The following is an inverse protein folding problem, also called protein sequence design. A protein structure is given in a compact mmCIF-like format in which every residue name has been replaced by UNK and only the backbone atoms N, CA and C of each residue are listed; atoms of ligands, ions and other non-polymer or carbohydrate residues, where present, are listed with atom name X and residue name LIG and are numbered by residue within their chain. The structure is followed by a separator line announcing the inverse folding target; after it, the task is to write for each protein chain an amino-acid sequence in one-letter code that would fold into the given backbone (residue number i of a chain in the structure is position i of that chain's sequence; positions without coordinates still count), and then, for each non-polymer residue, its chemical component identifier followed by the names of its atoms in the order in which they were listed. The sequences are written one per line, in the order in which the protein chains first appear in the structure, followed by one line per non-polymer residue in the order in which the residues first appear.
data_IF_478373779739
#
_entry.id   IF_478373779739
#
_cell.length_a   1.000
_cell.length_b   1.000
_cell.length_c   1.000
_cell.angle_alpha   90.00
_cell.angle_beta   90.00
_cell.angle_gamma   90.00
#
_symmetry.space_group_name_H-M   'P 1'
#
loop_
_entity.id
_entity.type
_entity.pdbx_description
1 polymer ?
#
# COMPACT_ATOMS: atom_id res chain seq x y z
N UNK A 1 7.93 40.30 16.44
CA UNK A 1 6.71 39.04 16.88
C UNK A 1 7.00 37.62 16.17
N UNK A 2 7.95 36.57 15.97
CA UNK A 2 7.83 35.85 14.59
C UNK A 2 6.56 34.87 14.98
N UNK A 3 6.09 34.34 13.71
CA UNK A 3 4.86 33.66 13.52
C UNK A 3 5.04 32.38 13.93
N UNK A 4 4.73 31.85 14.97
CA UNK A 4 4.76 30.20 15.24
C UNK A 4 4.26 29.55 14.60
N UNK A 5 4.25 28.81 13.65
CA UNK A 5 3.83 27.61 12.73
C UNK A 5 3.24 26.48 13.96
N UNK A 6 1.78 26.66 14.22
CA UNK A 6 1.16 26.29 14.89
C UNK A 6 0.62 24.68 14.53
N UNK A 7 0.59 24.52 13.39
CA UNK A 7 0.63 22.99 12.92
C UNK A 7 0.98 22.77 11.70
N UNK A 8 1.73 21.71 11.19
CA UNK A 8 2.54 20.83 9.87
C UNK A 8 1.58 19.44 9.75
N UNK A 9 0.29 19.66 9.14
CA UNK A 9 -0.46 18.29 8.86
C UNK A 9 0.14 17.63 7.28
N UNK A 10 0.14 16.23 7.56
CA UNK A 10 0.53 15.63 5.63
C UNK A 10 -0.84 15.71 5.37
N UNK A 11 -1.18 16.58 4.40
CA UNK A 11 -2.34 16.22 3.62
C UNK A 11 -2.25 14.88 2.64
N UNK A 12 -2.99 14.05 2.95
CA UNK A 12 -2.87 12.52 2.36
C UNK A 12 -3.70 12.93 1.15
N UNK A 13 -3.08 12.25 -0.47
CA UNK A 13 -3.75 11.72 -1.87
C UNK A 13 -4.49 10.63 -1.62
N UNK A 14 -5.26 10.90 -2.30
CA UNK A 14 -6.36 9.39 -2.55
C UNK A 14 -6.34 8.84 -4.05
N UNK A 15 -5.93 10.07 -5.14
CA UNK A 15 -5.46 9.97 -6.67
C UNK A 15 -4.24 9.63 -6.69
N UNK A 16 -4.15 8.26 -6.23
CA UNK A 16 -3.04 7.18 -6.58
C UNK A 16 -2.94 6.48 -7.53
N UNK A 17 -1.83 6.56 -8.46
CA UNK A 17 -2.17 4.99 -9.38
C UNK A 17 -1.77 4.42 -9.11
N UNK A 18 -2.60 3.13 -9.32
CA UNK A 18 -2.56 1.54 -8.67
C UNK A 18 -1.05 0.91 -8.70
N UNK A 19 -0.41 1.41 -9.72
CA UNK A 19 1.27 0.98 -10.10
C UNK A 19 1.80 1.11 -8.89
N UNK A 20 1.42 2.89 -8.38
CA UNK A 20 2.68 3.41 -7.06
C UNK A 20 2.53 2.16 -6.17
N UNK A 21 1.13 2.17 -6.02
CA UNK A 21 0.50 1.36 -4.40
C UNK A 21 1.06 -0.09 -4.58
N UNK A 22 0.51 -0.43 -5.63
CA UNK A 22 1.55 -2.03 -5.75
C UNK A 22 3.06 -1.92 -5.90
N UNK A 23 3.30 -1.23 -6.38
CA UNK A 23 5.14 -0.85 -6.04
C UNK A 23 5.49 -0.52 -4.31
N UNK A 24 4.84 0.15 -3.74
CA UNK A 24 5.30 0.53 -2.53
C UNK A 24 5.09 -0.49 -1.58
N UNK A 25 4.10 -1.33 -1.98
CA UNK A 25 3.68 -2.72 -0.75
C UNK A 25 4.67 -3.49 -0.87
N UNK A 26 5.52 -3.83 -2.51
CA UNK A 26 6.65 -4.62 -2.18
C UNK A 26 7.51 -4.63 -2.15
N UNK A 27 8.04 -3.23 -2.30
CA UNK A 27 9.39 -2.20 -1.51
C UNK A 27 9.58 -2.70 -0.32
N UNK A 28 7.97 -2.39 0.81
CA UNK A 28 7.68 -2.75 2.22
C UNK A 28 7.79 -4.02 2.50
N UNK A 29 7.72 -4.85 1.71
CA UNK A 29 7.71 -6.49 1.98
C UNK A 29 9.14 -6.96 2.15
N UNK A 30 10.17 -6.40 0.66
CA UNK A 30 11.26 -6.68 0.78
C UNK A 30 12.05 -6.13 1.67
N UNK A 31 11.95 -4.89 2.05
CA UNK A 31 12.44 -4.24 3.49
C UNK A 31 12.73 -5.42 4.70
N UNK A 32 11.03 -5.35 4.60
CA UNK A 32 10.65 -6.42 5.86
C UNK A 32 10.96 -8.22 5.78
N UNK A 33 11.19 -8.25 4.89
CA UNK A 33 10.92 -9.54 4.38
C UNK A 33 10.04 -10.64 4.80
N UNK A 34 8.82 -9.90 4.53
CA UNK A 34 7.36 -10.50 5.11
C UNK A 34 6.21 -10.24 3.47
N UNK A 35 5.62 -10.98 3.19
CA UNK A 35 4.78 -11.00 2.24
C UNK A 35 3.41 -11.05 2.21
N UNK A 36 3.00 -11.33 3.52
CA UNK A 36 1.73 -11.23 4.14
C UNK A 36 1.46 -9.84 4.93
N UNK A 37 0.51 -9.55 5.13
CA UNK A 37 0.20 -8.07 6.13
C UNK A 37 -1.44 -8.05 6.04
N UNK A 38 -1.92 -7.48 6.60
CA UNK A 38 -2.93 -6.77 7.17
C UNK A 38 -3.52 -5.11 6.43
N UNK A 39 -4.26 -4.69 5.93
CA UNK A 39 -4.45 -3.23 5.74
C UNK A 39 -4.05 -2.18 6.94
N UNK A 40 -4.67 -3.36 8.22
CA UNK A 40 -4.26 -2.11 9.36
C UNK A 40 -2.87 -2.25 10.13
N UNK A 41 -1.97 -3.56 9.38
CA UNK A 41 -0.72 -3.38 9.27
C UNK A 41 -0.05 -1.46 9.20
N UNK A 42 -0.85 -1.28 8.24
CA UNK A 42 -0.27 0.20 7.75
C UNK A 42 -0.85 1.63 7.89
N UNK A 43 -2.09 1.16 9.09
CA UNK A 43 -2.72 2.50 10.14
C UNK A 43 -2.45 2.09 11.26
N UNK A 44 -1.36 1.19 11.69
CA UNK A 44 -1.33 1.66 13.21
C UNK A 44 -0.09 2.42 13.41
N UNK A 45 0.01 3.10 14.66
CA UNK A 45 1.40 4.25 14.63
C UNK A 45 2.91 3.52 14.49
N UNK A 46 3.21 2.22 14.86
CA UNK A 46 4.05 1.60 14.76
C UNK A 46 4.92 0.77 13.22
N UNK A 47 3.46 1.21 12.15
CA UNK A 47 3.92 1.01 10.97
C UNK A 47 5.19 2.12 9.90
N UNK A 48 6.56 1.79 10.42
CA UNK A 48 8.00 2.18 9.92
C UNK A 48 7.76 2.61 8.22
N UNK A 49 6.69 2.07 7.67
CA UNK A 49 6.40 2.25 6.17
C UNK A 49 5.67 2.11 5.42
N UNK A 50 5.44 1.93 4.22
CA UNK A 50 4.02 1.26 3.30
C UNK A 50 3.93 2.05 2.82
N UNK A 51 2.13 1.84 1.98
CA UNK A 51 1.46 2.85 1.14
C UNK A 51 0.81 4.15 1.82
N UNK A 52 0.43 4.02 3.04
CA UNK A 52 0.54 5.13 4.03
C UNK A 52 1.15 6.12 4.41
N UNK A 53 2.20 5.78 4.88
CA UNK A 53 3.15 6.45 5.89
C UNK A 53 4.16 7.41 4.38
N UNK A 54 3.90 6.55 3.04
CA UNK A 54 4.85 7.37 1.95
C UNK A 54 3.41 8.09 1.54
N UNK A 55 2.08 7.92 1.11
CA UNK A 55 1.15 8.72 0.39
C UNK A 55 0.36 9.16 1.62
N UNK A 56 -0.35 8.65 2.49
CA UNK A 56 -0.79 9.22 3.57
C UNK A 56 -2.64 9.26 2.70
N UNK A 57 -2.61 8.02 1.67
CA UNK A 57 -3.47 7.34 1.21
C UNK A 57 -4.89 6.98 2.38
N UNK A 58 -6.09 6.88 2.29
CA UNK A 58 -6.81 6.53 2.96
C UNK A 58 -7.13 5.17 2.45
N UNK A 59 -7.78 4.05 4.11
CA UNK A 59 -7.92 3.13 4.35
C UNK A 59 -9.07 2.59 3.04
N UNK A 60 -9.97 3.45 3.10
CA UNK A 60 -11.06 3.18 2.27
C UNK A 60 -10.55 2.95 0.74
N UNK A 61 -9.45 4.00 -0.13
CA UNK A 61 -9.35 4.11 -1.00
C UNK A 61 -8.24 2.79 -1.00
N UNK A 62 -7.11 2.59 -0.40
CA UNK A 62 -6.10 1.06 -0.27
C UNK A 62 -7.18 0.07 -0.89
N UNK A 63 -8.06 -0.42 0.32
CA UNK A 63 -9.02 -1.46 0.16
C UNK A 63 -9.63 -1.40 -1.84
N UNK A 64 -9.97 -0.48 -1.93
CA UNK A 64 -10.15 0.08 -3.41
C UNK A 64 -9.63 -0.16 -3.97
N UNK A 65 -8.35 0.01 -4.17
CA UNK A 65 -6.67 -0.02 -5.51
C UNK A 65 -6.55 -1.90 -4.70
N UNK A 66 -6.40 -2.16 -3.63
CA UNK A 66 -6.05 -3.42 -3.85
C UNK A 66 -7.09 -4.30 -4.26
N UNK A 67 -8.45 -4.56 -4.31
CA UNK A 67 -9.41 -4.89 -4.75
C UNK A 67 -9.27 -4.93 -6.50
N UNK A 68 -9.13 -4.03 -7.00
CA UNK A 68 -8.37 -3.92 -8.21
C UNK A 68 -7.24 -4.82 -8.48
N UNK A 69 -6.04 -4.26 -7.93
CA UNK A 69 -5.11 -5.43 -7.93
C UNK A 69 -4.94 -6.45 -8.43
N UNK A 70 -5.99 -6.72 -7.49
CA UNK A 70 -6.59 -8.57 -7.11
C UNK A 70 -7.22 -8.85 -8.49
N UNK A 71 -8.24 -8.25 -9.31
CA UNK A 71 -8.43 -8.20 -10.10
C UNK A 71 -8.05 -8.50 -11.50
N UNK A 72 -6.31 -7.90 -11.69
CA UNK A 72 -5.20 -7.93 -13.01
C UNK A 72 -5.01 -9.71 -13.01
N UNK A 73 -4.67 -9.90 -13.86
CA UNK A 73 -4.79 -11.26 -14.63
C UNK A 73 -2.97 -11.29 -13.92
N UNK A 74 -2.68 -11.04 -13.57
CA UNK A 74 -0.78 -11.77 -13.06
C UNK A 74 -1.04 -11.91 -11.37
N UNK A 75 -2.37 -12.06 -11.01
CA UNK A 75 -2.32 -12.73 -9.46
C UNK A 75 -1.21 -12.07 -8.99
N UNK A 76 -0.36 -11.20 -8.76
CA UNK A 76 0.75 -10.45 -8.08
C UNK A 76 -0.03 -10.14 -6.22
N UNK A 77 -0.99 -9.77 -6.62
CA UNK A 77 -1.93 -9.56 -4.91
C UNK A 77 -2.86 -10.36 -5.17
N UNK A 78 -2.83 -10.98 -3.74
CA UNK A 78 -4.29 -11.57 -3.41
C UNK A 78 -4.47 -10.90 -2.10
N UNK A 79 -6.08 -10.29 -1.86
CA UNK A 79 -6.73 -9.87 -0.90
C UNK A 79 -7.63 -10.57 0.12
N UNK A 80 -7.68 -10.71 0.78
CA UNK A 80 -9.36 -10.88 1.45
C UNK A 80 -9.76 -10.16 2.26
N UNK A 81 -10.54 -9.76 1.75
CA UNK A 81 -10.91 -8.33 2.31
C UNK A 81 -12.21 -7.99 2.73
N UNK A 82 -13.02 -9.50 3.12
CA UNK A 82 -14.31 -10.02 3.53
C UNK A 82 -14.88 -10.09 4.62
N UNK A 83 -16.21 -9.85 5.04
CA UNK A 83 -16.60 -10.60 6.37
C UNK A 83 -15.53 -9.88 7.64
N UNK A 84 -14.61 -8.74 7.37
CA UNK A 84 -14.29 -7.96 8.45
C UNK A 84 -12.85 -8.92 8.79
N UNK A 85 -12.13 -9.53 7.63
CA UNK A 85 -10.75 -9.61 7.51
C UNK A 85 -10.09 -8.78 6.34
N UNK A 86 -9.12 -8.25 6.63
CA UNK A 86 -7.78 -7.12 5.86
C UNK A 86 -6.86 -7.49 5.30
N UNK A 87 -6.69 -9.06 5.02
CA UNK A 87 -5.69 -9.66 4.78
C UNK A 87 -4.87 -9.38 3.56
N UNK A 88 -3.66 -9.25 3.35
CA UNK A 88 -2.89 -9.10 1.93
C UNK A 88 -2.06 -10.02 1.84
N UNK A 89 -1.98 -10.87 0.47
CA UNK A 89 -0.75 -11.82 0.03
C UNK A 89 0.07 -10.92 -0.83
N UNK A 90 1.13 -11.16 -0.98
CA UNK A 90 2.22 -10.90 -1.76
C UNK A 90 3.02 -11.89 -2.66
N UNK A 91 3.20 -11.98 -3.71
CA UNK A 91 4.07 -13.00 -4.39
C UNK A 91 5.51 -12.87 -3.69
N UNK A 92 6.23 -14.23 -3.30
CA UNK A 92 7.51 -14.26 -2.91
C UNK A 92 8.61 -13.89 -4.11
N UNK A 93 8.22 -14.03 -5.07
CA UNK A 93 9.09 -14.65 -6.56
C UNK A 93 8.94 -12.86 -7.08
N UNK A 94 8.06 -12.28 -6.93
CA UNK A 94 8.19 -10.89 -7.26
C UNK A 94 9.01 -9.38 -6.77
N UNK A 95 9.91 -8.74 -7.63
CA UNK A 95 10.68 -7.73 -6.63
C UNK A 95 9.74 -6.26 -7.11
N UNK A 96 9.83 -5.37 -6.10
CA UNK A 96 9.13 -4.26 -6.86
C UNK A 96 9.55 -3.56 -7.71
N UNK A 97 10.46 -3.87 -8.45
CA UNK A 97 10.92 -3.68 -10.08
C UNK A 97 10.27 -4.56 -10.64
N UNK A 98 10.00 -5.56 -10.76
CA UNK A 98 9.20 -6.85 -11.49
C UNK A 98 7.41 -6.43 -11.29
N UNK A 99 6.99 -6.05 -10.69
CA UNK A 99 5.34 -5.70 -10.33
C UNK A 99 5.30 -4.31 -11.50
N UNK A 100 6.37 -3.51 -11.22
CA UNK A 100 6.22 -2.16 -12.00
C UNK A 100 6.33 -2.74 -13.59
N UNK A 101 6.80 -3.92 -14.14
CA UNK A 101 7.15 -4.22 -15.77
C UNK A 101 5.62 -4.90 -15.90
N UNK A 102 5.39 -5.93 -15.00
CA UNK A 102 4.10 -6.45 -14.73
C UNK A 102 2.47 -5.09 -15.06
N UNK A 103 2.72 -4.27 -14.38
CA UNK A 103 1.09 -3.40 -14.75
C UNK A 103 1.49 -2.29 -15.66
N UNK A 104 2.66 -2.45 -16.54
CA UNK A 104 2.79 -1.22 -17.07
C UNK A 104 3.11 -2.01 -19.10
N UNK A 105 1.56 -3.39 -18.92
CA UNK A 105 0.89 -3.37 -19.91
C UNK A 105 0.21 -2.39 -20.71
#
# INVERSE_FOLDING_TARGET
KGNAVKLIEKVGINEIHPMAIAYSLYRFAEDKKRYDFTVSDFYENNCEGGPYKLFGISREKLEDVLRYLQGEKNETVRVDLTAGLDNIFLREDITSMDILKILHV
#
